data_IF_094609569162
#
_entry.id   IF_094609569162
#
_cell.length_a   1.000
_cell.length_b   1.000
_cell.length_c   1.000
_cell.angle_alpha   90.00
_cell.angle_beta   90.00
_cell.angle_gamma   90.00
#
_symmetry.space_group_name_H-M   'P 1'
#
loop_
_entity.id
_entity.type
_entity.pdbx_description
1 polymer ?
#
# COMPACT_ATOMS: atom_id res chain seq x y z
N UNK A 1 -3.42 -16.53 15.03
CA UNK A 1 -1.92 -15.38 14.85
C UNK A 1 -3.28 -14.19 15.16
N UNK A 2 -2.35 -13.29 15.88
CA UNK A 2 -3.07 -12.10 16.48
C UNK A 2 -2.64 -10.76 15.35
N UNK A 3 -2.76 -10.81 13.93
CA UNK A 3 -2.28 -9.49 13.30
C UNK A 3 -2.09 -8.59 14.18
N UNK A 4 -0.90 -7.96 14.53
CA UNK A 4 -0.16 -6.55 15.09
C UNK A 4 -1.21 -5.71 14.61
N UNK A 5 -2.10 -4.50 14.71
CA UNK A 5 -2.26 -3.34 14.17
C UNK A 5 -1.65 -2.45 13.70
N UNK A 6 -1.25 -2.34 12.12
CA UNK A 6 0.12 -1.52 11.32
C UNK A 6 -0.60 -0.10 11.94
N UNK A 7 0.58 0.46 12.45
CA UNK A 7 1.07 1.82 12.81
C UNK A 7 1.42 2.51 11.61
N UNK A 8 0.81 3.53 11.23
CA UNK A 8 2.00 4.59 10.42
C UNK A 8 2.59 5.22 11.32
N UNK A 9 3.88 4.96 11.36
CA UNK A 9 4.55 5.69 12.28
C UNK A 9 5.16 6.78 11.47
N UNK A 10 4.75 8.04 11.82
CA UNK A 10 5.43 9.16 11.62
C UNK A 10 5.76 9.59 10.41
N UNK A 11 5.24 10.77 10.05
CA UNK A 11 5.68 11.38 8.63
C UNK A 11 6.79 12.27 8.37
N UNK A 12 8.05 11.44 9.56
CA UNK A 12 9.22 12.19 9.94
C UNK A 12 9.96 11.76 8.35
N UNK A 13 10.23 12.43 7.43
CA UNK A 13 11.33 12.63 6.66
C UNK A 13 10.49 12.03 4.94
N UNK A 14 9.65 12.15 4.78
CA UNK A 14 8.75 11.93 3.52
C UNK A 14 8.14 13.24 3.13
N UNK A 15 8.62 13.69 2.09
CA UNK A 15 7.93 15.12 1.40
C UNK A 15 6.25 15.14 1.96
N UNK A 16 5.29 16.13 2.12
CA UNK A 16 3.99 15.96 2.44
C UNK A 16 3.37 15.57 1.44
N UNK A 17 3.78 14.46 0.36
CA UNK A 17 3.18 14.01 -1.04
C UNK A 17 3.63 12.72 -0.76
N UNK A 18 4.20 11.85 -0.03
CA UNK A 18 4.88 10.49 0.06
C UNK A 18 4.33 9.90 1.27
N UNK A 19 3.83 8.48 0.86
CA UNK A 19 3.47 7.95 2.36
C UNK A 19 4.59 6.59 2.21
N UNK A 20 4.87 6.05 3.50
CA UNK A 20 5.21 4.50 3.57
C UNK A 20 4.96 4.31 5.15
N UNK A 21 4.94 2.90 4.86
CA UNK A 21 5.29 1.64 5.98
C UNK A 21 6.82 1.32 6.57
N UNK A 22 6.41 1.32 7.81
CA UNK A 22 7.29 0.57 8.89
C UNK A 22 6.99 -1.17 9.25
N UNK A 23 8.08 -1.70 8.45
CA UNK A 23 7.90 -3.21 8.62
C UNK A 23 9.22 -4.10 9.10
N UNK A 24 9.35 -4.74 10.12
CA UNK A 24 10.53 -5.37 10.31
C UNK A 24 11.56 -4.36 11.01
N UNK A 25 11.51 -2.82 11.53
CA UNK A 25 12.08 -2.00 11.07
C UNK A 25 13.28 -1.43 10.28
N UNK A 26 12.60 -1.66 8.75
CA UNK A 26 12.89 -1.33 7.63
C UNK A 26 11.72 -0.38 7.45
N UNK A 27 11.67 1.15 6.85
CA UNK A 27 11.10 2.20 6.41
C UNK A 27 10.99 1.74 4.40
N UNK A 28 9.94 1.38 4.45
CA UNK A 28 9.34 1.33 2.57
C UNK A 28 8.67 2.20 1.92
N UNK A 29 8.89 3.15 1.47
CA UNK A 29 8.21 4.04 0.20
C UNK A 29 7.79 3.18 -0.48
N UNK A 30 5.78 3.58 -0.37
CA UNK A 30 4.95 3.09 -1.08
C UNK A 30 3.85 3.59 -1.55
N UNK A 31 3.96 4.74 -1.43
CA UNK A 31 3.65 6.34 -2.39
C UNK A 31 4.26 7.83 -2.57
N UNK A 32 4.54 7.83 -3.95
CA UNK A 32 5.14 8.66 -4.52
C UNK A 32 6.46 7.94 -4.83
N UNK A 33 6.44 6.59 -5.66
CA UNK A 33 7.44 6.21 -5.90
C UNK A 33 6.71 5.29 -7.14
N UNK A 34 7.70 4.61 -8.30
CA UNK A 34 7.17 3.78 -9.21
C UNK A 34 5.90 4.31 -10.14
N UNK A 35 4.91 3.59 -10.31
CA UNK A 35 3.56 3.86 -10.73
C UNK A 35 2.28 4.65 -9.73
N UNK A 36 2.64 5.36 -8.85
CA UNK A 36 2.57 5.90 -7.95
C UNK A 36 3.24 7.41 -7.59
N UNK A 37 4.28 7.69 -8.37
CA UNK A 37 5.05 8.43 -8.21
C UNK A 37 4.15 10.14 -8.54
N UNK A 38 3.27 10.00 -9.18
CA UNK A 38 1.77 11.14 -9.34
C UNK A 38 1.74 11.32 -8.41
N UNK A 39 1.17 10.51 -7.62
CA UNK A 39 0.28 10.76 -6.84
C UNK A 39 0.56 11.30 -4.68
N UNK A 40 -0.11 12.50 -4.55
CA UNK A 40 0.15 12.78 -3.07
C UNK A 40 -0.74 12.72 -1.96
N UNK A 41 0.09 11.46 -0.93
CA UNK A 41 -0.64 10.43 -0.06
C UNK A 41 -1.10 11.93 1.07
N UNK A 42 -2.64 11.55 1.37
CA UNK A 42 -3.43 12.35 2.52
C UNK A 42 -3.00 11.24 3.60
N UNK A 43 -3.21 9.92 3.41
CA UNK A 43 -3.53 8.94 4.72
C UNK A 43 -3.53 7.90 4.64
N UNK A 44 -3.46 6.80 5.02
CA UNK A 44 -3.03 5.12 4.73
C UNK A 44 -4.85 5.20 5.82
N UNK A 45 -5.60 4.20 5.33
CA UNK A 45 -6.84 4.28 5.56
C UNK A 45 -7.08 2.69 5.85
N UNK A 46 -6.25 1.88 5.11
CA UNK A 46 -6.24 0.24 5.24
C UNK A 46 -5.35 -0.29 5.33
N UNK A 47 -5.04 -1.45 6.23
CA UNK A 47 -3.96 -2.37 6.09
C UNK A 47 -4.52 -3.84 6.36
N UNK A 48 -3.79 -4.71 5.87
CA UNK A 48 -3.92 -6.33 6.13
C UNK A 48 -3.43 -7.53 5.03
N UNK A 49 -3.32 -8.52 6.14
CA UNK A 49 -3.08 -9.73 4.81
C UNK A 49 -3.42 -9.86 3.91
N UNK A 50 -3.15 -9.94 2.43
CA UNK A 50 -3.57 -10.90 1.36
C UNK A 50 -3.34 -11.77 1.14
N UNK A 51 -4.13 -12.57 0.29
CA UNK A 51 -3.37 -14.29 -0.36
C UNK A 51 -2.05 -14.23 -0.58
N UNK A 52 -1.69 -15.16 -0.59
CA UNK A 52 0.14 -15.34 -1.26
C UNK A 52 -0.61 -15.79 -2.85
N UNK A 53 0.69 -15.06 -3.14
CA UNK A 53 1.18 -15.44 -4.89
C UNK A 53 2.81 -16.27 -4.77
N UNK A 54 2.88 -17.11 -5.32
CA UNK A 54 3.69 -17.93 -5.31
C UNK A 54 4.33 -18.30 -4.57
N UNK A 55 3.96 -18.61 -3.49
CA UNK A 55 4.38 -18.99 -2.09
C UNK A 55 4.80 -17.47 -1.29
N UNK A 56 4.61 -16.44 -1.56
CA UNK A 56 5.42 -15.07 -1.08
C UNK A 56 4.28 -14.52 -0.62
N UNK A 57 4.28 -14.23 0.72
CA UNK A 57 3.27 -13.30 1.68
C UNK A 57 2.72 -12.17 1.35
N UNK A 58 1.39 -11.36 1.15
CA UNK A 58 1.68 -10.34 0.55
C UNK A 58 0.43 -9.42 1.24
N UNK A 59 0.98 -8.04 1.59
CA UNK A 59 -0.07 -7.37 2.77
C UNK A 59 -0.72 -6.18 1.61
N UNK A 60 -2.00 -5.84 2.17
CA UNK A 60 -2.28 -4.50 1.62
C UNK A 60 -2.49 -3.52 2.15
N UNK A 61 -2.20 -2.24 1.45
CA UNK A 61 -2.58 -1.48 2.07
C UNK A 61 -3.35 -0.36 1.13
N UNK A 62 -3.84 0.46 1.84
CA UNK A 62 -4.70 1.11 1.14
C UNK A 62 -4.54 2.59 1.36
N UNK A 63 -4.79 3.54 0.39
CA UNK A 63 -4.71 5.12 0.55
C UNK A 63 -5.47 6.05 0.10
N UNK A 64 -5.77 6.71 0.96
CA UNK A 64 -6.62 8.20 0.23
C UNK A 64 -5.41 9.00 -0.70
N UNK A 65 -5.41 9.42 -1.69
CA UNK A 65 -4.11 9.67 -2.73
C UNK A 65 -5.27 11.37 -2.94
N UNK A 66 -4.44 12.04 -3.65
CA UNK A 66 -4.69 13.37 -4.54
C UNK A 66 -3.53 12.95 -6.10
N UNK A 67 -4.36 13.42 -7.07
CA UNK A 67 -3.59 13.63 -7.78
C UNK A 67 -4.07 14.70 -8.59
N UNK A 68 -3.16 16.02 -9.68
CA UNK A 68 -3.60 17.22 -10.00
C UNK A 68 -4.53 17.14 -10.58
N UNK A 69 -5.30 16.21 -10.67
CA UNK A 69 -6.98 16.46 -11.36
C UNK A 69 -7.80 15.72 -10.49
N UNK A 70 -7.82 15.03 -9.33
CA UNK A 70 -8.91 14.68 -9.04
C UNK A 70 -8.54 13.66 -6.99
N UNK A 71 -9.48 13.46 -6.30
CA UNK A 71 -8.70 12.58 -5.10
C UNK A 71 -9.90 11.41 -4.92
N UNK A 72 -9.18 10.72 -4.67
CA UNK A 72 -9.44 9.43 -4.69
C UNK A 72 -8.43 7.81 -3.45
N UNK A 73 -9.04 6.57 -3.67
CA UNK A 73 -8.42 5.78 -3.03
C UNK A 73 -7.79 5.21 -3.96
N UNK A 74 -6.54 4.64 -3.23
CA UNK A 74 -5.45 3.51 -4.03
C UNK A 74 -5.21 2.24 -3.35
N UNK A 75 -4.96 1.16 -3.62
CA UNK A 75 -4.53 0.30 -3.46
C UNK A 75 -2.71 0.03 -3.35
N UNK A 76 -1.88 0.06 -2.49
CA UNK A 76 -0.58 -0.80 -2.65
C UNK A 76 -0.67 -2.16 -2.03
N UNK A 77 0.13 -2.92 -2.78
CA UNK A 77 0.65 -4.21 -2.53
C UNK A 77 1.81 -4.93 -2.13
N UNK A 78 2.27 -4.67 -0.95
CA UNK A 78 3.37 -5.40 -0.82
C UNK A 78 3.85 -6.99 -0.92
N UNK A 79 4.76 -7.53 -1.25
CA UNK A 79 5.09 -8.59 -1.52
C UNK A 79 6.26 -8.88 -0.42
N UNK A 80 6.36 -10.27 -0.10
CA UNK A 80 7.52 -10.68 0.52
C UNK A 80 9.07 -11.37 -0.36
N UNK A 81 9.79 -10.80 -0.43
CA UNK A 81 11.12 -10.73 -1.00
C UNK A 81 12.08 -11.85 -0.07
N UNK A 82 13.33 -12.49 -1.20
CA UNK A 82 14.05 -12.80 0.11
C UNK A 82 14.64 -12.03 0.98
N UNK A 83 15.15 -10.44 0.61
CA UNK A 83 15.88 -9.26 1.13
C UNK A 83 15.04 -8.87 1.90
N UNK A 84 13.21 -9.18 2.09
CA UNK A 84 12.66 -8.32 2.90
C UNK A 84 11.26 -7.88 2.13
N UNK A 85 10.50 -7.01 2.50
CA UNK A 85 9.39 -6.29 2.09
C UNK A 85 9.48 -5.24 0.63
N UNK A 86 8.91 -5.54 -0.58
CA UNK A 86 8.89 -4.38 -1.11
C UNK A 86 7.68 -4.44 -1.81
N UNK A 87 7.45 -2.86 -2.52
CA UNK A 87 6.23 -2.74 -3.33
C UNK A 87 6.05 -3.67 -4.66
N UNK A 88 5.24 -4.18 -4.68
CA UNK A 88 4.32 -4.98 -6.23
C UNK A 88 3.93 -3.43 -6.78
N UNK A 89 5.04 -3.12 -7.69
CA UNK A 89 5.15 -2.04 -8.56
C UNK A 89 3.51 -2.57 -9.78
N UNK A 90 3.34 -3.74 -10.10
CA UNK A 90 2.84 -4.54 -10.77
C UNK A 90 0.96 -4.32 -10.53
N UNK A 91 1.20 -4.31 -9.38
CA UNK A 91 -0.35 -4.64 -8.57
C UNK A 91 -0.78 -3.20 -8.11
N UNK A 92 -0.04 -2.48 -7.35
CA UNK A 92 0.15 -1.05 -7.19
C UNK A 92 -0.65 -0.07 -7.86
N UNK A 93 -1.35 0.77 -7.54
CA UNK A 93 -2.41 1.92 -8.19
C UNK A 93 -3.45 0.91 -9.67
N UNK A 94 -3.01 -0.23 -9.84
CA UNK A 94 -4.11 -1.26 -10.47
C UNK A 94 -5.63 -0.82 -10.19
N UNK A 95 -5.82 -0.79 -8.75
CA UNK A 95 -7.15 -0.64 -8.10
C UNK A 95 -7.39 0.90 -7.72
N UNK A 96 -7.17 2.03 -8.55
CA UNK A 96 -7.82 3.07 -8.27
C UNK A 96 -8.78 3.32 -8.57
N UNK A 97 -9.14 4.41 -7.39
CA UNK A 97 -10.81 4.47 -7.76
C UNK A 97 -11.85 3.35 -7.72
N UNK A 98 -11.36 2.39 -7.52
CA UNK A 98 -12.12 0.77 -7.67
C UNK A 98 -12.81 -0.02 -6.23
N UNK A 99 -14.34 -0.36 -6.21
CA UNK A 99 -14.48 -1.03 -5.62
C UNK A 99 -13.03 -1.46 -4.29
N UNK A 100 -12.82 -1.71 -5.14
CA UNK A 100 -11.42 -3.38 -4.75
C UNK A 100 -10.37 -2.25 -3.59
N UNK A 101 -10.31 -0.94 -3.99
CA UNK A 101 -9.19 0.00 -3.12
C UNK A 101 -9.71 0.33 -1.89
N UNK A 102 -11.21 -0.03 -1.66
CA UNK A 102 -12.25 0.39 -0.35
C UNK A 102 -12.18 -0.57 1.11
N UNK A 103 -11.60 -1.43 0.62
CA UNK A 103 -11.17 -2.61 1.90
C UNK A 103 -10.41 -3.43 1.70
N UNK A 104 -9.97 -4.27 2.40
CA UNK A 104 -8.71 -5.48 2.34
C UNK A 104 -9.49 -6.43 1.94
N UNK A 105 -10.88 -6.78 2.20
CA UNK A 105 -11.11 -8.02 1.82
C UNK A 105 -11.85 -7.38 0.47
N UNK A 106 -12.00 -6.62 -0.07
CA UNK A 106 -12.61 -6.67 -1.59
C UNK A 106 -10.91 -6.61 -2.24
N UNK A 107 -9.73 -5.99 -1.51
CA UNK A 107 -8.66 -6.05 -2.52
C UNK A 107 -8.04 -7.89 -2.92
N UNK A 108 -8.47 -8.46 -1.35
CA UNK A 108 -7.88 -9.73 -1.29
C UNK A 108 -9.03 -10.64 -2.28
N UNK A 109 -10.42 -10.66 -2.53
CA UNK A 109 -11.06 -11.02 -3.59
C UNK A 109 -10.42 -11.04 -4.68
N UNK A 110 -9.82 -9.93 -4.72
CA UNK A 110 -9.58 -9.26 -6.47
C UNK A 110 -8.46 -9.81 -7.14
N UNK A 111 -7.38 -10.26 -6.05
CA UNK A 111 -5.89 -10.51 -6.42
C UNK A 111 -5.92 -11.78 -7.31
N UNK A 112 -5.14 -11.50 -8.29
CA UNK A 112 -5.33 -13.00 -8.98
C UNK A 112 -4.37 -14.41 -7.31
#
# INVERSE_FOLDING_TARGET
MTVVPFRTVEKRGLSDSQCGVTIDGKRLVTIGTGETEVYTCYRLTGAGALPPDDAAQRIGLLYDVGSPNADFHTAVVLRRAAEGWQVDEGLSGRFDSAPEAKSIEALAEALP
#
